data_IF_041995579719
#
_entry.id   IF_041995579719
#
_cell.length_a   1.000
_cell.length_b   1.000
_cell.length_c   1.000
_cell.angle_alpha   90.00
_cell.angle_beta   90.00
_cell.angle_gamma   90.00
#
_symmetry.space_group_name_H-M   'P 1'
#
loop_
_entity.id
_entity.type
_entity.pdbx_description
1 polymer ?
#
# COMPACT_ATOMS: atom_id res chain seq x y z
N UNK A 1 -6.51 21.68 -2.30
CA UNK A 1 -5.33 20.73 -1.33
C UNK A 1 -4.10 21.25 -1.84
N UNK A 2 -3.59 21.49 -0.40
CA UNK A 2 -2.22 22.22 -0.63
C UNK A 2 -1.47 21.82 -1.35
N UNK A 3 -0.17 22.09 -2.31
CA UNK A 3 0.59 21.32 -2.46
C UNK A 3 1.49 20.18 -2.48
N UNK A 4 2.29 20.93 -0.87
CA UNK A 4 3.03 19.94 -0.19
C UNK A 4 2.02 18.63 0.27
N UNK A 5 1.10 19.16 0.09
CA UNK A 5 0.44 17.35 0.37
C UNK A 5 -0.12 16.37 -0.11
N UNK A 6 0.23 17.07 -1.62
CA UNK A 6 0.52 16.12 -3.45
C UNK A 6 1.69 15.57 -3.27
N UNK A 7 2.45 16.50 -2.68
CA UNK A 7 3.76 15.90 -2.62
C UNK A 7 4.35 14.61 -1.96
N UNK A 8 3.75 14.77 -0.52
CA UNK A 8 3.87 13.67 0.32
C UNK A 8 3.43 12.34 -0.07
N UNK A 9 2.31 12.71 -0.46
CA UNK A 9 1.54 11.39 -1.22
C UNK A 9 1.83 10.86 -2.36
N UNK A 10 2.30 11.61 -3.67
CA UNK A 10 3.29 10.91 -4.53
C UNK A 10 4.81 10.14 -4.10
N UNK A 11 5.17 10.78 -2.73
CA UNK A 11 6.31 10.91 -2.73
C UNK A 11 6.15 9.19 -1.73
N UNK A 12 5.41 9.03 -0.87
CA UNK A 12 4.62 7.65 -0.57
C UNK A 12 4.27 6.66 -1.43
N UNK A 13 3.70 7.04 -2.36
CA UNK A 13 3.52 6.12 -3.38
C UNK A 13 4.83 5.27 -4.06
N UNK A 14 5.62 6.53 -4.35
CA UNK A 14 7.14 6.46 -5.28
C UNK A 14 7.72 5.58 -4.02
N UNK A 15 8.05 5.05 -2.73
CA UNK A 15 8.59 4.94 -1.91
C UNK A 15 8.06 3.54 -1.52
N UNK A 16 6.52 3.32 -1.81
CA UNK A 16 6.23 1.72 -1.83
C UNK A 16 6.07 1.22 -2.42
N UNK A 17 5.97 2.06 -4.24
CA UNK A 17 6.47 1.29 -5.22
C UNK A 17 7.64 0.35 -5.61
N UNK A 18 8.58 1.20 -5.85
CA UNK A 18 9.75 0.83 -5.71
C UNK A 18 10.26 0.00 -4.67
N UNK A 19 10.26 0.05 -3.74
CA UNK A 19 10.45 -1.19 -2.87
C UNK A 19 10.10 -2.82 -3.57
N UNK A 20 8.22 -2.94 -3.60
CA UNK A 20 7.80 -3.88 -3.90
C UNK A 20 7.76 -4.10 -5.39
N UNK A 21 9.14 -3.65 -6.40
CA UNK A 21 9.58 -3.69 -7.72
C UNK A 21 8.17 -3.48 -8.70
N UNK A 22 7.38 -2.38 -8.47
CA UNK A 22 6.06 -2.58 -8.99
C UNK A 22 4.96 -3.25 -9.07
N UNK A 23 4.96 -4.52 -8.34
CA UNK A 23 4.23 -5.44 -8.40
C UNK A 23 3.14 -5.18 -7.23
N UNK A 24 1.80 -6.04 -7.05
CA UNK A 24 1.06 -6.01 -6.10
C UNK A 24 1.96 -7.38 -5.18
N UNK A 25 2.16 -7.05 -4.07
CA UNK A 25 3.01 -8.53 -2.80
C UNK A 25 2.58 -9.48 -2.85
N UNK A 26 0.73 -9.67 -2.73
CA UNK A 26 -0.15 -10.64 -2.64
C UNK A 26 -0.08 -11.64 -3.83
N UNK A 27 0.09 -11.42 -4.71
CA UNK A 27 -0.83 -11.77 -5.95
C UNK A 27 0.62 -11.75 -7.29
N UNK A 28 1.05 -11.20 -6.96
CA UNK A 28 2.23 -10.87 -8.18
C UNK A 28 1.70 -9.88 -9.06
N UNK A 29 0.69 -9.43 -9.14
CA UNK A 29 0.15 -8.87 -10.39
C UNK A 29 1.06 -7.48 -10.80
N UNK A 30 1.17 -7.11 -11.66
CA UNK A 30 1.70 -6.27 -12.23
C UNK A 30 1.40 -5.35 -14.01
N UNK A 31 1.92 -4.72 -14.14
CA UNK A 31 1.53 -3.64 -15.55
C UNK A 31 1.64 -4.34 -16.83
N UNK A 32 2.70 -5.58 -16.81
CA UNK A 32 2.99 -6.20 -17.66
C UNK A 32 2.28 -7.82 -17.65
N UNK A 33 1.57 -8.27 -16.61
CA UNK A 33 0.43 -9.15 -16.35
C UNK A 33 -0.24 -9.28 -17.25
N UNK A 34 -1.14 -7.94 -18.11
CA UNK A 34 -2.35 -8.24 -18.74
C UNK A 34 -2.04 -8.76 -20.13
N UNK A 35 -1.10 -8.78 -20.53
CA UNK A 35 -0.57 -8.99 -22.18
C UNK A 35 -0.98 -7.53 -22.92
N UNK A 36 -1.47 -6.44 -22.19
CA UNK A 36 -2.06 -5.38 -22.77
C UNK A 36 -1.11 -4.13 -22.60
N UNK A 37 -0.36 -4.61 -23.52
CA UNK A 37 0.59 -3.42 -23.83
C UNK A 37 -0.45 -2.19 -24.02
N UNK A 38 -0.53 -1.22 -23.61
CA UNK A 38 -0.71 0.12 -24.15
C UNK A 38 -1.00 1.07 -23.41
N UNK A 39 -0.18 2.18 -22.95
CA UNK A 39 -0.56 3.61 -22.18
C UNK A 39 -1.37 3.63 -20.59
N UNK A 40 -1.25 2.25 -19.84
CA UNK A 40 -1.60 2.44 -18.41
C UNK A 40 -0.19 2.37 -18.00
N UNK A 41 -0.40 3.38 -16.57
CA UNK A 41 0.61 3.60 -15.45
C UNK A 41 0.62 2.56 -14.42
N UNK A 42 1.50 2.47 -13.70
CA UNK A 42 1.62 1.61 -12.55
C UNK A 42 0.60 2.35 -11.76
N UNK A 43 0.15 3.34 -11.40
CA UNK A 43 -1.01 4.12 -10.59
C UNK A 43 -2.35 3.35 -11.03
N UNK A 44 -2.42 3.31 -12.55
CA UNK A 44 -3.71 3.01 -12.77
C UNK A 44 -4.59 1.30 -12.51
N UNK A 45 -3.32 0.50 -12.43
CA UNK A 45 -3.01 -0.62 -11.90
C UNK A 45 -2.85 -1.04 -10.41
N UNK A 46 -2.17 -0.83 -9.97
CA UNK A 46 -2.04 -0.72 -8.67
C UNK A 46 -1.74 0.60 -7.80
N UNK A 47 -2.51 0.50 -5.91
CA UNK A 47 -2.37 0.81 -5.79
C UNK A 47 -0.96 0.88 -4.11
N UNK A 48 -0.43 1.98 -3.28
CA UNK A 48 -0.09 2.19 -2.31
C UNK A 48 -1.16 2.07 -0.73
N UNK A 49 -1.50 0.69 -0.55
CA UNK A 49 -2.41 0.67 0.63
C UNK A 49 -1.94 0.70 2.10
N UNK A 50 -2.57 1.97 2.93
CA UNK A 50 -2.24 2.16 3.92
C UNK A 50 -2.36 0.68 4.85
N UNK A 51 -1.32 0.22 5.31
CA UNK A 51 -1.79 -0.91 5.78
C UNK A 51 -2.19 -0.91 7.71
N UNK A 52 -1.93 -0.07 8.49
CA UNK A 52 -2.51 0.72 9.25
C UNK A 52 -3.11 2.28 8.72
N UNK A 53 -5.06 2.71 9.15
CA UNK A 53 -5.25 3.39 8.78
C UNK A 53 -4.86 4.70 9.49
N UNK A 54 -4.94 5.42 8.24
CA UNK A 54 -4.25 7.18 8.35
C UNK A 54 -4.52 7.85 9.71
N UNK A 55 -6.02 7.66 10.25
CA UNK A 55 -6.26 7.86 11.60
C UNK A 55 -5.72 7.59 12.71
N UNK A 56 -4.94 6.43 12.59
CA UNK A 56 -4.09 5.80 13.93
C UNK A 56 -2.99 5.81 14.00
N UNK A 57 -2.00 6.59 12.39
CA UNK A 57 -0.67 6.99 12.67
C UNK A 57 -0.56 8.43 12.44
N UNK A 58 0.68 8.69 12.97
CA UNK A 58 1.08 10.10 13.14
C UNK A 58 1.34 10.64 11.92
N UNK A 59 0.78 12.20 11.46
CA UNK A 59 1.31 12.99 10.34
C UNK A 59 0.64 12.20 9.52
N UNK A 60 0.02 11.02 9.36
CA UNK A 60 -1.32 10.06 8.49
C UNK A 60 -0.74 8.89 8.36
N UNK A 61 0.52 8.58 8.69
CA UNK A 61 0.88 7.44 8.13
C UNK A 61 1.89 7.32 6.63
N UNK A 62 2.20 8.46 5.99
CA UNK A 62 2.60 8.33 4.52
C UNK A 62 4.25 7.98 4.51
N UNK A 63 4.44 6.63 4.80
CA UNK A 63 5.51 6.17 5.00
C UNK A 63 5.68 4.79 4.38
N UNK A 64 6.85 4.49 3.62
CA UNK A 64 7.22 2.90 3.19
C UNK A 64 6.43 1.97 4.40
N UNK A 65 7.10 2.41 5.62
CA UNK A 65 7.08 1.10 5.94
C UNK A 65 5.33 0.71 6.81
N UNK A 66 4.52 1.77 6.62
CA UNK A 66 3.28 1.83 6.50
C UNK A 66 2.22 1.27 5.29
N UNK A 67 2.75 1.40 4.02
CA UNK A 67 2.60 1.36 3.04
C UNK A 67 2.52 -0.19 2.32
N UNK A 68 1.62 -0.14 1.79
CA UNK A 68 1.98 -1.87 0.58
C UNK A 68 1.28 -2.24 -0.93
N UNK A 69 1.98 -2.23 -1.95
CA UNK A 69 1.34 -1.74 -2.78
C UNK A 69 0.70 -3.19 -3.45
N UNK A 70 -0.67 -2.97 -3.74
CA UNK A 70 -1.48 -3.80 -4.05
C UNK A 70 -2.59 -3.87 -5.40
N UNK A 71 -2.77 -4.69 -6.22
CA UNK A 71 -3.43 -4.67 -6.99
C UNK A 71 -5.25 -4.14 -6.39
N UNK A 72 -5.62 -2.90 -7.18
CA UNK A 72 -7.01 -2.60 -7.34
C UNK A 72 -7.93 -3.03 -7.25
N UNK A 73 -8.04 -4.00 -8.30
CA UNK A 73 -9.13 -4.60 -8.71
C UNK A 73 -9.84 -5.53 -7.66
N UNK A 74 -9.09 -6.20 -6.90
CA UNK A 74 -8.88 -7.15 -5.99
C UNK A 74 -8.09 -7.46 -4.56
N UNK A 75 -6.69 -7.27 -4.87
CA UNK A 75 -5.98 -7.24 -3.14
C UNK A 75 -6.12 -6.20 -2.53
N UNK A 76 -6.17 -4.90 -2.81
CA UNK A 76 -6.61 -3.39 -2.56
C UNK A 76 -8.24 -3.51 -1.43
N UNK A 77 -9.08 -4.31 -2.40
CA UNK A 77 -10.52 -4.33 -1.90
C UNK A 77 -10.70 -5.39 -0.21
N UNK A 78 -9.75 -6.28 -0.52
CA UNK A 78 -9.65 -7.31 0.27
C UNK A 78 -8.72 -6.78 1.82
N UNK A 79 -8.13 -6.48 1.61
CA UNK A 79 -7.33 -5.62 2.51
C UNK A 79 -8.54 -4.48 3.53
N UNK A 80 -8.78 -3.59 2.53
CA UNK A 80 -9.73 -2.44 3.27
C UNK A 80 -11.12 -3.48 4.14
N UNK A 81 -11.63 -4.87 3.21
CA UNK A 81 -12.38 -4.79 3.87
C UNK A 81 -11.89 -5.92 5.32
N UNK A 82 -10.71 -6.47 5.40
CA UNK A 82 -10.30 -6.79 6.40
C UNK A 82 -10.73 -5.42 7.61
N UNK A 83 -10.05 -4.44 7.35
CA UNK A 83 -9.87 -3.42 8.40
C UNK A 83 -11.06 -3.06 8.79
N UNK A 84 -12.20 -3.22 8.08
CA UNK A 84 -14.06 -3.05 8.28
C UNK A 84 -14.56 -4.22 8.64
N UNK A 85 -13.95 -5.31 9.14
CA UNK A 85 -14.43 -6.74 9.73
C UNK A 85 -15.37 -7.44 8.94
N UNK A 86 -15.15 -6.95 7.36
CA UNK A 86 -16.06 -8.19 6.59
C UNK A 86 -15.81 -9.42 5.76
N UNK A 87 -14.01 -9.42 6.24
CA UNK A 87 -13.45 -10.16 5.84
C UNK A 87 -12.46 -10.96 6.97
N UNK A 88 -12.61 -11.94 7.16
CA UNK A 88 -11.89 -12.89 7.78
C UNK A 88 -10.37 -13.38 7.70
N UNK A 89 -9.86 -13.25 6.11
CA UNK A 89 -9.08 -14.38 5.74
C UNK A 89 -7.55 -13.36 6.23
N UNK A 90 -7.02 -13.62 7.06
CA UNK A 90 -5.66 -13.06 7.98
C UNK A 90 -4.45 -13.28 6.89
N UNK A 91 -4.60 -13.43 5.60
CA UNK A 91 -3.86 -12.94 4.79
C UNK A 91 -4.04 -11.41 4.18
N UNK A 92 -5.02 -10.67 4.36
CA UNK A 92 -5.04 -9.68 4.50
C UNK A 92 -5.20 -8.93 5.83
N UNK A 93 -4.76 -8.96 7.11
CA UNK A 93 -4.66 -8.69 8.19
C UNK A 93 -3.57 -7.98 8.20
N UNK A 94 -3.49 -6.70 8.58
CA UNK A 94 -2.29 -6.06 8.96
C UNK A 94 -0.71 -6.55 9.45
N UNK A 95 -0.80 -7.62 10.45
CA UNK A 95 0.04 -8.55 10.67
C UNK A 95 0.56 -8.98 9.83
N UNK A 96 0.23 -9.75 8.66
CA UNK A 96 -0.01 -10.71 7.21
C UNK A 96 0.72 -9.29 6.72
N UNK A 97 0.27 -7.93 6.36
CA UNK A 97 0.85 -7.10 5.29
C UNK A 97 1.92 -7.00 5.88
N UNK A 98 2.33 -6.29 6.96
CA UNK A 98 3.57 -5.72 7.26
C UNK A 98 4.94 -6.76 7.51
N UNK A 99 4.37 -8.24 7.36
CA UNK A 99 5.31 -9.18 7.41
C UNK A 99 6.11 -9.38 6.20
N UNK A 100 4.69 -9.23 5.27
CA UNK A 100 5.22 -9.07 3.52
C UNK A 100 6.50 -8.44 3.16
N UNK A 101 6.20 -6.94 3.81
CA UNK A 101 7.23 -6.11 3.45
C UNK A 101 8.26 -5.67 4.60
N UNK A 102 8.37 -6.59 5.32
CA UNK A 102 9.80 -6.75 5.87
C UNK A 102 9.54 -5.33 7.47
N UNK A 103 8.38 -5.27 7.35
CA UNK A 103 7.71 -3.78 8.40
C UNK A 103 6.92 -4.39 9.44
N UNK A 104 7.16 -3.39 10.33
CA UNK A 104 6.12 -3.72 11.84
C UNK A 104 5.41 -2.35 12.10
N UNK A 105 4.35 -2.51 12.89
CA UNK A 105 3.47 -1.95 12.92
C UNK A 105 4.32 -0.57 13.59
N UNK A 106 5.09 -0.45 14.72
CA UNK A 106 6.27 -0.36 15.54
C UNK A 106 7.03 0.48 14.32
N UNK A 107 8.12 0.00 13.92
CA UNK A 107 8.48 0.93 12.89
C UNK A 107 7.86 1.75 12.24
N UNK A 108 6.88 1.22 11.56
CA UNK A 108 5.69 2.39 10.74
C UNK A 108 5.14 3.45 12.24
N UNK A 109 5.16 3.58 13.25
CA UNK A 109 4.59 4.35 14.26
C UNK A 109 6.04 4.98 14.27
N UNK A 110 7.19 4.89 14.55
CA UNK A 110 8.47 5.59 14.54
C UNK A 110 8.89 6.34 13.65
N UNK A 111 8.53 5.84 12.03
CA UNK A 111 8.77 6.45 11.17
C UNK A 111 7.91 7.57 10.61
N UNK A 112 6.43 7.23 11.25
CA UNK A 112 5.19 8.32 11.07
C UNK A 112 5.97 9.36 11.83
N UNK A 113 6.39 9.61 13.10
CA UNK A 113 6.62 10.62 13.72
C UNK A 113 7.54 11.81 13.27
N UNK A 114 8.49 11.31 12.36
CA UNK A 114 9.50 11.61 11.89
C UNK A 114 9.37 12.73 11.02
#
# INVERSE_FOLDING_TARGET
MSAKKKEIRAEFRRAVFERDNHKCVICGHNICSKGIYTHLATEDVLDAHHITPREKMPNGGYVKENGISLCKEKCHLLAEEYLQGTNTNEEYSPKSLYARIGSSFEQALIASKC
#
